data_IF_684775548891
#
_entry.id   IF_684775548891
#
_cell.length_a   1.000
_cell.length_b   1.000
_cell.length_c   1.000
_cell.angle_alpha   90.00
_cell.angle_beta   90.00
_cell.angle_gamma   90.00
#
_symmetry.space_group_name_H-M   'P 1'
#
loop_
_entity.id
_entity.type
_entity.pdbx_description
1 polymer ?
#
# COMPACT_ATOMS: atom_id res chain seq x y z
N UNK A 1 -24.20 31.66 -6.94
CA UNK A 1 -23.84 30.79 -5.57
C UNK A 1 -22.72 29.62 -6.35
N UNK A 2 -22.06 29.63 -6.67
CA UNK A 2 -20.99 28.42 -7.18
C UNK A 2 -19.71 28.48 -6.18
N UNK A 3 -19.83 27.34 -5.58
CA UNK A 3 -18.59 26.94 -4.88
C UNK A 3 -18.83 25.67 -4.42
N UNK A 4 -18.22 25.06 -5.66
CA UNK A 4 -18.21 23.75 -5.95
C UNK A 4 -17.35 22.66 -5.29
N UNK A 5 -18.11 21.49 -5.17
CA UNK A 5 -17.61 19.72 -4.15
C UNK A 5 -16.22 20.13 -4.33
N UNK A 6 -15.40 20.49 -3.15
CA UNK A 6 -14.35 20.06 -2.94
C UNK A 6 -14.39 18.89 -2.01
N UNK A 7 -14.38 17.64 -2.85
CA UNK A 7 -14.22 16.15 -1.41
C UNK A 7 -12.73 16.74 -1.01
N UNK A 8 -12.49 16.66 0.29
CA UNK A 8 -11.58 16.73 0.93
C UNK A 8 -10.49 15.60 1.01
N UNK A 9 -9.67 15.94 -0.31
CA UNK A 9 -8.60 14.95 -0.34
C UNK A 9 -7.74 14.39 0.89
N UNK A 10 -8.27 13.76 1.70
CA UNK A 10 -7.35 13.44 3.30
C UNK A 10 -6.29 13.35 2.44
N UNK A 11 -5.25 13.63 2.99
CA UNK A 11 -3.33 13.58 3.12
C UNK A 11 -3.20 11.60 3.26
N UNK A 12 -2.52 11.34 2.77
CA UNK A 12 -2.34 10.25 2.27
C UNK A 12 -1.39 9.51 3.50
N UNK A 13 -1.69 8.87 4.30
CA UNK A 13 -0.98 8.41 5.67
C UNK A 13 0.02 7.21 5.49
N UNK A 14 0.94 7.06 6.00
CA UNK A 14 1.92 5.60 5.89
C UNK A 14 1.91 4.62 7.06
N UNK A 15 1.04 3.36 6.59
CA UNK A 15 0.67 2.55 7.82
C UNK A 15 2.27 1.63 7.43
N UNK A 16 2.66 0.98 8.76
CA UNK A 16 3.52 -0.20 8.58
C UNK A 16 2.81 -1.62 8.98
N UNK A 17 2.85 -2.93 7.84
CA UNK A 17 1.49 -3.78 7.93
C UNK A 17 2.52 -4.95 7.87
N UNK A 18 2.65 -5.14 8.98
CA UNK A 18 3.59 -7.11 9.41
C UNK A 18 3.21 -8.22 8.77
N UNK A 19 1.91 -7.96 8.46
CA UNK A 19 0.63 -9.39 8.34
C UNK A 19 0.82 -9.65 6.54
N UNK A 20 0.96 -9.08 5.95
CA UNK A 20 0.92 -8.91 4.57
C UNK A 20 2.43 -9.97 4.12
N UNK A 21 2.39 -10.25 2.67
CA UNK A 21 3.42 -11.03 1.90
C UNK A 21 4.46 -10.52 2.05
N UNK A 22 5.80 -11.50 1.75
CA UNK A 22 7.11 -10.96 1.86
C UNK A 22 7.37 -10.02 0.71
N UNK A 23 8.14 -9.37 0.42
CA UNK A 23 8.90 -8.84 -0.61
C UNK A 23 9.21 -9.93 -1.45
N UNK A 24 8.72 -9.51 -2.95
CA UNK A 24 9.37 -10.65 -3.82
C UNK A 24 10.87 -10.58 -4.08
N UNK A 25 11.42 -9.07 -3.98
CA UNK A 25 12.67 -8.88 -4.07
C UNK A 25 13.99 -9.44 -3.23
N UNK A 26 13.85 -9.20 -2.22
CA UNK A 26 14.53 -9.00 -0.79
C UNK A 26 14.25 -10.15 0.14
N UNK A 27 13.26 -10.45 -0.10
CA UNK A 27 12.08 -11.43 0.90
C UNK A 27 12.24 -11.85 2.13
N UNK A 28 12.17 -9.98 2.42
CA UNK A 28 11.84 -9.49 4.01
C UNK A 28 10.48 -9.70 4.75
N UNK A 29 10.15 -10.07 6.15
CA UNK A 29 9.40 -10.10 6.68
C UNK A 29 9.24 -8.77 7.50
N UNK A 30 9.44 -7.95 6.88
CA UNK A 30 9.37 -6.68 7.47
C UNK A 30 8.12 -5.60 7.55
N UNK A 31 7.81 -4.97 8.21
CA UNK A 31 6.14 -4.01 8.79
C UNK A 31 6.73 -3.33 7.20
N UNK A 32 5.86 -3.89 6.03
CA UNK A 32 5.66 -3.06 4.57
C UNK A 32 4.85 -1.93 5.05
N UNK A 33 5.34 -0.96 4.22
CA UNK A 33 4.83 0.67 4.28
C UNK A 33 3.68 0.70 3.32
N UNK A 34 2.48 0.71 3.72
CA UNK A 34 1.33 1.23 3.19
C UNK A 34 1.14 2.77 3.08
N UNK A 35 1.15 3.00 1.90
CA UNK A 35 0.62 4.68 1.45
C UNK A 35 -0.93 4.41 1.44
N UNK A 36 -1.86 4.78 1.79
CA UNK A 36 -3.04 4.98 1.36
C UNK A 36 -4.10 6.10 2.26
N UNK A 37 -5.45 6.20 1.79
CA UNK A 37 -6.09 7.12 2.27
C UNK A 37 -7.41 6.41 3.27
N UNK A 38 -6.73 5.30 3.76
CA UNK A 38 -7.55 4.74 4.86
C UNK A 38 -7.79 5.22 6.07
N UNK A 39 -8.78 5.10 7.26
CA UNK A 39 -9.27 5.54 7.81
C UNK A 39 -8.12 5.11 9.04
N UNK A 40 -7.78 3.95 9.01
CA UNK A 40 -6.73 3.87 10.41
C UNK A 40 -5.43 2.51 9.89
N UNK A 41 -5.21 2.14 8.83
CA UNK A 41 -4.38 1.30 8.96
C UNK A 41 -4.60 -0.46 9.19
N UNK A 42 -6.32 -0.49 9.73
CA UNK A 42 -7.19 -1.61 9.61
C UNK A 42 -7.98 -1.88 8.60
N UNK A 43 -7.74 -1.28 7.05
CA UNK A 43 -8.81 -1.44 6.33
C UNK A 43 -7.76 -1.57 5.41
N UNK A 44 -7.54 -2.04 4.15
CA UNK A 44 -6.21 -1.76 3.07
C UNK A 44 -7.08 -1.86 1.99
N UNK A 45 -6.94 -0.77 1.23
CA UNK A 45 -7.82 -0.73 -0.26
C UNK A 45 -7.18 -1.29 -1.12
N UNK A 46 -7.59 -1.75 -2.59
CA UNK A 46 -6.77 -2.10 -3.34
C UNK A 46 -6.34 -0.99 -4.25
N UNK A 47 -5.39 -0.83 -4.81
CA UNK A 47 -4.56 0.30 -5.28
C UNK A 47 -3.87 1.44 -4.43
N UNK A 48 -4.01 0.87 -2.97
CA UNK A 48 -2.81 1.11 -1.94
C UNK A 48 -1.77 1.24 -2.23
N UNK A 49 -0.32 2.11 -2.72
CA UNK A 49 0.98 1.98 -2.60
C UNK A 49 1.96 1.24 -1.98
N UNK A 50 2.43 0.62 -1.94
CA UNK A 50 3.15 -0.20 -1.12
C UNK A 50 4.89 0.06 -1.16
N UNK A 51 5.78 0.15 -0.13
CA UNK A 51 6.85 0.51 -0.21
C UNK A 51 7.91 -0.87 0.55
N UNK A 52 8.38 -1.60 0.31
CA UNK A 52 9.33 -2.37 1.08
C UNK A 52 10.58 -1.42 1.46
N UNK A 53 10.13 -1.47 3.09
CA UNK A 53 11.44 -1.01 3.85
C UNK A 53 12.96 -1.28 3.55
N UNK A 54 13.25 -2.75 3.37
CA UNK A 54 14.45 -3.46 3.40
C UNK A 54 15.25 -2.82 1.98
N UNK A 55 14.47 -2.93 0.94
CA UNK A 55 15.06 -2.82 -0.35
C UNK A 55 14.54 -1.61 -1.12
N UNK A 56 13.67 -0.99 -0.58
CA UNK A 56 12.85 0.09 -1.50
C UNK A 56 11.47 -0.19 -2.60
N UNK A 57 11.93 -1.57 -3.04
CA UNK A 57 10.61 -2.22 -4.11
C UNK A 57 9.40 -1.99 -4.00
N UNK A 58 9.18 -1.20 -5.06
CA UNK A 58 7.15 -1.08 -5.11
C UNK A 58 6.48 -1.70 -5.17
N UNK A 59 5.17 -1.57 -5.32
CA UNK A 59 4.32 -2.57 -5.28
C UNK A 59 2.80 -2.03 -4.79
N UNK A 60 1.27 -2.02 -4.84
CA UNK A 60 0.19 -2.12 -4.09
C UNK A 60 -0.90 -3.09 -3.98
N UNK A 61 -1.42 -2.63 -2.74
CA UNK A 61 -2.27 -3.54 -2.15
C UNK A 61 -3.19 -3.96 -3.30
N UNK A 62 -3.86 -5.38 -3.17
CA UNK A 62 -5.07 -5.89 -3.90
C UNK A 62 -5.37 -6.59 -2.45
N UNK A 63 -7.13 -6.85 -3.21
CA UNK A 63 -7.99 -6.89 -1.86
C UNK A 63 -9.13 -7.56 -2.81
N UNK A 64 -9.66 -8.72 -2.17
CA UNK A 64 -10.98 -9.26 -2.54
C UNK A 64 -12.13 -9.33 -1.73
N UNK A 65 -11.76 -8.56 -0.54
CA UNK A 65 -13.17 -8.13 0.64
C UNK A 65 -12.32 -9.10 1.97
N UNK A 66 -12.17 -10.04 2.00
CA UNK A 66 -12.01 -10.94 3.21
C UNK A 66 -10.43 -11.18 3.30
N UNK A 67 -9.53 -10.74 2.09
CA UNK A 67 -7.98 -10.84 2.45
C UNK A 67 -7.61 -9.93 1.31
N UNK A 68 -6.13 -9.14 1.96
CA UNK A 68 -5.18 -8.29 0.84
C UNK A 68 -3.91 -9.20 1.24
N UNK A 69 -3.26 -8.55 0.26
CA UNK A 69 -1.48 -8.59 -0.49
C UNK A 69 -1.36 -7.26 -1.34
N UNK A 70 0.09 -7.70 -1.35
CA UNK A 70 0.93 -6.65 -2.29
C UNK A 70 1.33 -7.73 -3.22
N UNK A 71 0.47 -6.76 -4.27
CA UNK A 71 1.35 -7.09 -5.79
C UNK A 71 2.60 -6.67 -6.25
N UNK A 72 3.36 -6.88 -5.78
CA UNK A 72 4.62 -6.12 -6.06
C UNK A 72 5.08 -6.14 -7.33
N UNK A 73 5.93 -4.71 -7.91
CA UNK A 73 6.50 -4.69 -9.06
C UNK A 73 7.60 -5.57 -9.28
N UNK A 74 7.23 -6.52 -10.69
CA UNK A 74 8.36 -7.44 -10.95
C UNK A 74 9.07 -6.72 -11.89
N UNK A 75 9.56 -5.98 -12.33
CA UNK A 75 10.43 -5.23 -12.61
C UNK A 75 11.84 -5.49 -12.65
N UNK A 76 12.40 -6.35 -13.09
CA UNK A 76 14.15 -6.40 -12.99
C UNK A 76 14.62 -5.76 -14.44
N UNK A 77 14.43 -4.35 -14.25
CA UNK A 77 15.26 -3.82 -15.00
C UNK A 77 16.61 -4.91 -15.28
N UNK A 78 17.22 -5.48 -16.42
CA UNK A 78 17.87 -6.25 -17.05
C UNK A 78 19.27 -5.40 -17.37
#
# INVERSE_FOLDING_TARGET
MTDGKRAALREPTVYKIDWLNPCDRCQCHHAIEVTGRSLSGRYLCAGDAVKCPGCGNQGEIDADGDCAWVEWDTEREE
#
